data_IF_560578430204
#
_entry.id   IF_560578430204
#
_cell.length_a   1.000
_cell.length_b   1.000
_cell.length_c   1.000
_cell.angle_alpha   90.00
_cell.angle_beta   90.00
_cell.angle_gamma   90.00
#
_symmetry.space_group_name_H-M   'P 1'
#
loop_
_entity.id
_entity.type
_entity.pdbx_description
1 polymer ?
#
# COMPACT_ATOMS: atom_id res chain seq x y z
N UNK A 1 21.02 -47.65 17.07
CA UNK A 1 20.66 -47.03 15.42
C UNK A 1 19.38 -45.93 16.33
N UNK A 2 19.67 -45.06 16.93
CA UNK A 2 18.65 -43.99 17.36
C UNK A 2 18.43 -43.05 15.92
N UNK A 3 17.07 -43.32 15.81
CA UNK A 3 16.27 -42.54 15.03
C UNK A 3 15.81 -41.49 15.52
N UNK A 4 16.83 -39.96 15.60
CA UNK A 4 16.33 -39.09 16.09
C UNK A 4 14.77 -38.43 14.94
N UNK A 5 13.61 -38.25 15.42
CA UNK A 5 12.34 -37.49 14.93
C UNK A 5 12.67 -36.13 14.90
N UNK A 6 13.20 -35.37 14.06
CA UNK A 6 13.62 -34.11 13.72
C UNK A 6 12.18 -33.84 13.42
N UNK A 7 11.11 -33.38 14.36
CA UNK A 7 9.85 -32.62 14.66
C UNK A 7 10.20 -31.74 13.68
N UNK A 8 9.94 -31.11 12.26
CA UNK A 8 10.64 -29.71 11.46
C UNK A 8 9.02 -29.14 11.94
N UNK A 9 9.09 -28.08 12.89
CA UNK A 9 7.91 -27.63 12.88
C UNK A 9 7.65 -26.26 12.14
N UNK A 10 6.72 -26.50 11.32
CA UNK A 10 6.13 -25.35 10.58
C UNK A 10 5.33 -24.78 11.13
N UNK A 11 5.90 -23.79 11.74
CA UNK A 11 5.34 -22.86 12.85
C UNK A 11 4.68 -22.23 11.38
N UNK A 12 3.14 -22.33 11.63
CA UNK A 12 2.25 -21.55 10.54
C UNK A 12 2.59 -19.96 11.37
N UNK A 13 3.42 -19.09 10.14
CA UNK A 13 3.21 -17.15 10.59
C UNK A 13 1.55 -17.42 10.28
N UNK A 14 1.00 -16.79 11.64
CA UNK A 14 -0.49 -16.61 11.85
C UNK A 14 -0.82 -15.12 10.78
N UNK A 15 -0.79 -14.87 9.71
CA UNK A 15 -0.72 -13.39 8.99
C UNK A 15 -1.55 -12.66 10.02
N UNK A 16 -1.24 -11.38 10.44
CA UNK A 16 -1.80 -10.88 11.36
C UNK A 16 -3.37 -9.91 10.22
N UNK A 17 -4.27 -10.24 10.66
CA UNK A 17 -5.18 -9.44 10.28
C UNK A 17 -4.92 -8.02 9.30
N UNK A 18 -4.41 -8.19 7.79
CA UNK A 18 -5.29 -6.50 7.35
C UNK A 18 -6.36 -5.60 7.56
N UNK A 19 -5.53 -5.12 8.44
CA UNK A 19 -6.94 -3.91 8.33
C UNK A 19 -6.87 -3.04 6.39
N UNK A 20 -8.16 -3.15 6.26
CA UNK A 20 -8.63 -2.40 5.21
C UNK A 20 -7.76 -1.24 5.06
N UNK A 21 -7.54 -0.63 4.02
CA UNK A 21 -6.90 0.51 3.50
C UNK A 21 -8.01 0.94 2.78
N UNK A 22 -8.44 2.17 3.42
CA UNK A 22 -9.81 3.00 2.85
C UNK A 22 -9.71 4.35 2.10
N UNK A 23 -9.28 4.42 0.45
CA UNK A 23 -8.79 5.87 -0.18
C UNK A 23 -9.88 6.44 -0.74
N UNK A 24 -10.14 7.38 -0.46
CA UNK A 24 -10.74 8.53 -1.32
C UNK A 24 -10.41 9.39 -1.71
N UNK A 25 -11.14 9.80 -3.60
CA UNK A 25 -10.43 10.67 -4.16
C UNK A 25 -11.36 11.73 -4.13
N UNK A 26 -10.88 13.31 -4.20
CA UNK A 26 -12.12 14.12 -4.06
C UNK A 26 -11.25 15.15 -5.22
N UNK A 27 -11.63 15.68 -6.16
CA UNK A 27 -10.49 15.92 -7.14
C UNK A 27 -8.82 15.68 -7.33
N UNK A 28 -8.43 16.41 -7.15
CA UNK A 28 -6.95 16.13 -7.14
C UNK A 28 -6.54 15.36 -5.68
N UNK A 29 -7.44 15.61 -4.80
CA UNK A 29 -7.13 15.80 -3.31
C UNK A 29 -7.26 13.68 -3.07
N UNK A 30 -6.60 13.10 -2.46
CA UNK A 30 -6.00 11.82 -2.36
C UNK A 30 -6.05 11.57 -0.69
N UNK A 31 -7.08 10.59 -0.01
CA UNK A 31 -6.94 10.36 1.15
C UNK A 31 -6.79 9.06 1.29
N UNK A 32 -6.03 8.42 2.60
CA UNK A 32 -6.24 7.01 2.41
C UNK A 32 -5.90 6.66 4.51
N UNK A 33 -7.24 6.41 4.73
CA UNK A 33 -7.44 5.87 5.92
C UNK A 33 -6.78 4.34 6.08
N UNK A 34 -6.73 3.82 7.38
CA UNK A 34 -5.62 2.69 7.80
C UNK A 34 -3.96 2.53 6.98
N UNK A 35 -3.70 3.37 6.52
CA UNK A 35 -2.51 3.14 5.81
C UNK A 35 -1.26 3.90 6.61
N UNK A 36 -0.26 3.68 6.88
CA UNK A 36 1.07 4.05 7.71
C UNK A 36 1.44 4.83 6.50
N UNK A 37 1.97 4.71 5.27
CA UNK A 37 2.83 5.16 3.93
C UNK A 37 1.78 5.38 2.83
N UNK A 38 1.01 6.29 2.06
CA UNK A 38 0.81 6.96 0.98
C UNK A 38 2.51 7.26 0.36
N UNK A 39 2.23 7.14 -0.77
CA UNK A 39 3.25 7.34 -1.85
C UNK A 39 2.22 8.11 -3.33
N UNK A 40 2.38 8.67 -4.31
CA UNK A 40 2.01 8.89 -5.52
C UNK A 40 2.66 8.77 -6.39
N UNK A 41 2.73 7.98 -7.79
CA UNK A 41 3.65 7.79 -8.70
C UNK A 41 2.88 8.40 -9.77
N UNK A 42 3.68 8.46 -10.91
CA UNK A 42 3.29 8.63 -12.58
C UNK A 42 3.32 7.29 -13.11
N UNK A 43 2.91 7.17 -14.22
CA UNK A 43 2.54 5.71 -14.75
C UNK A 43 4.17 5.04 -15.11
N UNK A 44 5.09 6.16 -15.23
CA UNK A 44 6.81 5.73 -15.86
C UNK A 44 6.98 5.45 -14.70
N UNK A 45 6.50 5.22 -13.27
CA UNK A 45 7.10 5.29 -12.34
C UNK A 45 7.95 6.00 -11.40
N UNK A 46 7.94 7.29 -11.75
CA UNK A 46 8.72 8.20 -10.80
C UNK A 46 7.30 9.04 -9.86
N UNK A 47 8.32 8.28 -8.34
CA UNK A 47 7.47 9.30 -7.47
C UNK A 47 7.62 10.72 -7.54
N UNK A 48 6.33 11.17 -7.20
CA UNK A 48 5.92 12.36 -7.05
C UNK A 48 5.70 12.89 -6.09
N UNK A 49 4.75 12.14 -4.85
CA UNK A 49 4.71 12.59 -3.73
C UNK A 49 4.67 11.16 -2.67
N UNK A 50 4.90 11.82 -1.51
CA UNK A 50 4.64 10.80 -0.15
C UNK A 50 4.05 11.45 0.94
N UNK A 51 3.61 10.62 2.06
CA UNK A 51 3.00 11.36 2.87
C UNK A 51 2.84 10.47 4.14
N UNK A 52 2.93 10.53 5.14
CA UNK A 52 2.79 9.21 6.44
C UNK A 52 1.47 10.39 7.33
N UNK A 53 0.91 11.06 6.73
CA UNK A 53 -0.51 11.65 7.35
C UNK A 53 -1.31 11.17 6.21
N UNK A 54 -1.97 10.29 5.91
CA UNK A 54 -2.61 9.90 4.52
C UNK A 54 -3.03 10.74 3.64
N UNK A 55 -2.73 11.87 3.41
CA UNK A 55 -2.67 13.18 2.61
C UNK A 55 -1.83 13.17 1.62
N UNK A 56 -2.38 13.06 0.03
CA UNK A 56 -1.67 13.87 -0.86
C UNK A 56 -2.33 14.65 -2.12
N UNK A 57 -1.80 15.49 -2.25
CA UNK A 57 -2.31 16.45 -3.44
C UNK A 57 -1.91 15.74 -4.85
N UNK A 58 -2.57 15.53 -6.08
CA UNK A 58 -2.15 14.84 -7.41
C UNK A 58 -1.54 16.64 -7.59
N UNK A 59 -0.61 16.40 -8.65
CA UNK A 59 0.02 17.57 -9.12
C UNK A 59 -1.11 18.03 -10.23
N UNK A 60 -1.82 17.05 -11.00
CA UNK A 60 -2.38 17.41 -12.31
C UNK A 60 -3.42 16.60 -12.32
N UNK A 61 -4.55 16.96 -13.06
CA UNK A 61 -5.17 15.41 -13.72
C UNK A 61 -4.82 14.49 -14.57
N UNK A 62 -5.15 12.88 -14.03
CA UNK A 62 -4.56 12.04 -15.28
C UNK A 62 -4.32 10.87 -14.68
N UNK A 63 -3.62 10.09 -14.61
CA UNK A 63 -3.91 8.45 -14.11
C UNK A 63 -2.13 8.70 -13.63
N UNK A 64 -2.78 7.61 -12.25
CA UNK A 64 -1.51 7.83 -11.44
C UNK A 64 -1.59 6.27 -10.62
N UNK A 65 -0.46 5.86 -10.05
CA UNK A 65 -0.56 4.86 -9.38
C UNK A 65 -0.43 5.44 -8.05
N UNK A 66 -0.97 4.84 -6.94
CA UNK A 66 -0.96 5.16 -5.55
C UNK A 66 -0.54 3.55 -4.92
N UNK A 67 0.34 3.95 -4.37
CA UNK A 67 0.98 3.38 -3.30
C UNK A 67 0.47 3.45 -1.92
N UNK A 68 -0.16 2.45 -1.15
CA UNK A 68 -0.71 2.55 -0.13
C UNK A 68 0.24 1.32 0.85
N UNK A 69 1.01 1.76 1.99
CA UNK A 69 1.80 0.08 2.51
C UNK A 69 2.00 -0.62 1.74
N UNK A 70 2.37 -0.53 0.46
CA UNK A 70 3.22 -1.21 -0.42
C UNK A 70 2.22 -2.12 -1.63
N UNK A 71 0.92 -1.64 -1.27
CA UNK A 71 -0.50 -1.57 -1.74
C UNK A 71 -0.76 -0.98 -3.57
N UNK A 72 -0.20 -1.76 -4.37
CA UNK A 72 -0.55 -0.48 -5.74
C UNK A 72 -1.95 -0.34 -6.36
N UNK A 73 -2.52 0.88 -6.62
CA UNK A 73 -3.43 1.35 -7.30
C UNK A 73 -3.88 1.87 -8.37
N UNK A 74 -4.00 1.71 -9.68
CA UNK A 74 -3.75 2.51 -10.76
C UNK A 74 -5.51 3.22 -10.54
N UNK A 75 -5.19 4.79 -10.59
CA UNK A 75 -6.31 5.29 -9.98
C UNK A 75 -6.13 6.80 -11.51
N UNK A 76 -7.79 6.79 -11.88
CA UNK A 76 -7.58 7.98 -12.65
C UNK A 76 -8.11 9.64 -11.52
N UNK A 77 -7.79 10.41 -12.15
CA UNK A 77 -7.72 11.84 -10.75
C UNK A 77 -8.49 12.72 -11.80
N UNK A 78 -9.61 13.12 -11.41
CA UNK A 78 -10.54 14.11 -12.03
C UNK A 78 -10.29 15.57 -11.46
#
# INVERSE_FOLDING_TARGET
MKYGDEATGINPVVAAPVSAIHISVSGKMITAEGCKQLALYSLDGKKLAASQNATIMAPTTGVFIIVADGKKIKMVIR
#
